data_IF_752313886505
#
_entry.id   IF_752313886505
#
_cell.length_a   1.000
_cell.length_b   1.000
_cell.length_c   1.000
_cell.angle_alpha   90.00
_cell.angle_beta   90.00
_cell.angle_gamma   90.00
#
_symmetry.space_group_name_H-M   'P 1'
#
loop_
_entity.id
_entity.type
_entity.pdbx_description
1 polymer ?
#
# COMPACT_ATOMS: atom_id res chain seq x y z
N UNK A 1 -14.13 -16.08 9.68
CA UNK A 1 -13.85 -15.01 9.11
C UNK A 1 -12.16 -14.75 8.94
N UNK A 2 -11.37 -15.01 9.74
CA UNK A 2 -10.00 -14.94 10.00
C UNK A 2 -9.57 -15.74 8.44
N UNK A 3 -9.77 -16.98 7.73
CA UNK A 3 -9.26 -17.79 6.60
C UNK A 3 -9.39 -16.46 5.70
N UNK A 4 -10.40 -16.10 5.36
CA UNK A 4 -11.18 -15.21 3.82
C UNK A 4 -10.35 -13.91 4.17
N UNK A 5 -10.07 -12.94 5.31
CA UNK A 5 -9.23 -12.12 5.68
C UNK A 5 -7.46 -12.03 5.35
N UNK A 6 -7.25 -13.31 5.41
CA UNK A 6 -6.27 -13.19 5.18
C UNK A 6 -6.36 -14.23 3.58
N UNK A 7 -7.19 -14.30 3.05
CA UNK A 7 -7.06 -14.31 1.45
C UNK A 7 -7.29 -13.45 0.85
N UNK A 8 -7.75 -12.02 1.29
CA UNK A 8 -8.51 -11.02 0.56
C UNK A 8 -7.38 -10.20 1.37
N UNK A 9 -6.80 -10.52 1.42
CA UNK A 9 -5.28 -9.21 1.94
C UNK A 9 -4.25 -9.42 0.92
N UNK A 10 -4.01 -10.97 0.60
CA UNK A 10 -3.07 -11.90 -0.18
C UNK A 10 -3.69 -11.04 -1.75
N UNK A 11 -5.01 -11.50 -2.01
CA UNK A 11 -5.70 -10.51 -3.31
C UNK A 11 -5.12 -8.95 -3.07
N UNK A 12 -5.68 -8.53 -2.59
CA UNK A 12 -5.45 -6.96 -2.15
C UNK A 12 -3.75 -7.08 -2.71
N UNK A 13 -2.77 -7.54 -1.89
CA UNK A 13 -1.40 -7.42 -2.11
C UNK A 13 -1.06 -7.38 -3.94
N UNK A 14 -1.54 -8.47 -4.23
CA UNK A 14 -1.21 -8.89 -5.79
C UNK A 14 -1.95 -7.83 -6.32
N UNK A 15 -3.42 -7.04 -6.07
CA UNK A 15 -3.98 -5.59 -6.88
C UNK A 15 -3.03 -4.78 -6.89
N UNK A 16 -2.38 -4.46 -5.89
CA UNK A 16 -1.60 -3.30 -5.62
C UNK A 16 -0.32 -3.31 -6.42
N UNK A 17 0.41 -4.58 -6.79
CA UNK A 17 1.48 -4.99 -7.49
C UNK A 17 1.03 -4.50 -8.71
N UNK A 18 -0.24 -5.02 -9.52
CA UNK A 18 -0.90 -4.98 -10.66
C UNK A 18 -2.73 -5.19 -10.46
N UNK A 19 -3.12 -4.38 -10.71
CA UNK A 19 -4.85 -4.67 -10.35
C UNK A 19 -5.23 -5.79 -11.31
N UNK A 20 -4.99 -5.78 -12.78
CA UNK A 20 -5.35 -7.27 -13.32
C UNK A 20 -4.84 -8.69 -12.65
N UNK A 21 -4.22 -8.24 -11.82
CA UNK A 21 -4.09 -10.07 -10.91
C UNK A 21 -5.09 -9.48 -9.20
N UNK A 22 -6.01 -9.12 -9.34
CA UNK A 22 -7.07 -9.20 -8.56
C UNK A 22 -7.92 -10.34 -9.13
N UNK A 23 -8.04 -11.32 -8.29
CA UNK A 23 -9.23 -11.82 -8.12
C UNK A 23 -10.45 -12.06 -7.50
N UNK A 24 -10.18 -11.94 -5.93
CA UNK A 24 -11.81 -11.64 -5.70
C UNK A 24 -12.48 -10.45 -5.93
N UNK A 25 -14.01 -10.85 -5.83
CA UNK A 25 -14.61 -9.97 -6.53
C UNK A 25 -15.39 -8.98 -4.99
N UNK A 26 -16.19 -8.41 -5.46
CA UNK A 26 -16.50 -7.12 -4.41
C UNK A 26 -16.94 -7.64 -3.11
N UNK A 27 -18.16 -8.94 -3.49
CA UNK A 27 -19.08 -9.31 -2.70
C UNK A 27 -18.26 -10.10 -1.51
N UNK A 28 -16.65 -10.34 -1.89
CA UNK A 28 -16.25 -10.76 -0.59
C UNK A 28 -15.37 -9.66 0.57
N UNK A 29 -15.40 -8.71 -0.72
CA UNK A 29 -15.12 -7.35 0.19
C UNK A 29 -16.05 -6.81 1.24
N UNK A 30 -17.50 -6.84 0.92
CA UNK A 30 -18.38 -6.29 1.74
C UNK A 30 -18.85 -7.41 2.20
N UNK A 31 -18.47 -8.39 2.00
CA UNK A 31 -19.14 -9.59 3.34
C UNK A 31 -18.05 -8.93 4.67
N UNK A 32 -16.36 -8.98 4.59
CA UNK A 32 -15.60 -8.61 5.48
C UNK A 32 -15.82 -7.20 6.22
N UNK A 33 -16.63 -5.77 5.31
CA UNK A 33 -17.18 -4.59 5.58
C UNK A 33 -18.57 -5.21 7.05
N UNK A 34 -19.32 -6.05 6.60
CA UNK A 34 -20.31 -5.98 7.03
C UNK A 34 -19.69 -7.31 8.69
N UNK A 35 -19.59 -8.16 8.33
CA UNK A 35 -19.17 -9.11 9.62
C UNK A 35 -18.21 -8.18 10.71
N UNK A 36 -17.48 -7.68 10.67
CA UNK A 36 -16.87 -6.86 11.49
C UNK A 36 -16.06 -7.74 13.20
N UNK A 37 -15.71 -8.80 12.45
CA UNK A 37 -15.21 -9.97 13.37
C UNK A 37 -13.47 -9.52 13.52
N UNK A 38 -12.97 -8.09 12.95
CA UNK A 38 -11.81 -7.75 13.50
C UNK A 38 -10.65 -8.53 13.53
N UNK A 39 -10.89 -9.69 12.31
CA UNK A 39 -9.72 -10.25 11.61
C UNK A 39 -8.89 -9.90 10.83
N UNK A 40 -9.62 -8.88 9.62
CA UNK A 40 -7.99 -8.10 9.21
C UNK A 40 -7.56 -7.56 9.63
N UNK A 41 -7.61 -6.33 10.96
CA UNK A 41 -7.25 -5.68 11.59
C UNK A 41 -6.71 -6.29 12.57
N UNK A 42 -6.62 -7.28 13.16
CA UNK A 42 -6.02 -8.32 13.69
C UNK A 42 -4.85 -8.95 12.94
N UNK A 43 -5.06 -9.16 11.82
CA UNK A 43 -4.01 -9.68 11.16
C UNK A 43 -2.77 -9.04 10.92
N UNK A 44 -3.68 -7.84 9.80
CA UNK A 44 -2.80 -6.79 9.31
C UNK A 44 -2.56 -5.42 9.88
N UNK A 45 -3.62 -4.89 10.56
CA UNK A 45 -3.46 -3.53 11.05
C UNK A 45 -4.32 -2.69 10.39
N UNK A 46 -4.76 -3.12 9.12
CA UNK A 46 -5.49 -2.24 8.33
C UNK A 46 -7.18 -2.29 8.54
N UNK A 47 -7.45 -1.13 8.84
CA UNK A 47 -9.06 -1.05 8.94
C UNK A 47 -9.72 -1.45 7.74
N UNK A 48 -10.98 -2.15 8.36
CA UNK A 48 -11.82 -2.85 7.22
C UNK A 48 -12.49 -1.94 5.79
N UNK A 49 -12.64 -0.35 6.77
CA UNK A 49 -13.25 0.40 5.55
C UNK A 49 -11.88 0.92 4.49
N UNK A 50 -10.81 1.07 5.16
CA UNK A 50 -9.37 1.30 4.17
C UNK A 50 -9.49 0.03 3.34
N UNK A 51 -9.38 -1.33 3.90
CA UNK A 51 -9.43 -2.12 2.48
C UNK A 51 -10.79 -2.53 1.95
N UNK A 52 -11.89 -1.76 2.06
CA UNK A 52 -13.05 -2.05 1.35
C UNK A 52 -12.71 -1.09 0.23
N UNK A 53 -12.40 0.47 0.62
CA UNK A 53 -12.28 1.71 -0.16
C UNK A 53 -10.84 1.28 -1.31
N UNK A 54 -9.59 1.02 -0.80
CA UNK A 54 -8.78 0.21 -2.08
C UNK A 54 -9.12 -0.76 -2.82
N UNK A 55 -9.88 -1.65 -2.56
CA UNK A 55 -10.44 -2.82 -2.63
C UNK A 55 -11.15 -2.28 -4.03
N UNK A 56 -11.98 -1.30 -4.15
CA UNK A 56 -12.93 -0.76 -5.59
C UNK A 56 -11.74 0.18 -5.87
N UNK A 57 -10.74 0.63 -5.64
CA UNK A 57 -10.46 0.98 -6.81
C UNK A 57 -9.28 -0.21 -7.64
N UNK A 58 -8.63 -0.96 -6.83
CA UNK A 58 -8.02 -2.30 -7.58
C UNK A 58 -8.78 -2.61 -8.29
N UNK A 59 -10.17 -3.36 -8.25
CA UNK A 59 -10.61 -3.32 -9.29
C UNK A 59 -11.68 -2.67 -9.96
N UNK A 60 -11.10 -1.20 -9.88
CA UNK A 60 -11.85 -0.22 -10.81
C UNK A 60 -10.51 -0.06 -12.11
N UNK A 61 -9.58 -0.18 -11.62
CA UNK A 61 -7.81 -0.38 -12.25
C UNK A 61 -7.61 -1.74 -12.93
N UNK A 62 -8.73 -2.79 -12.51
CA UNK A 62 -8.60 -4.29 -13.39
C UNK A 62 -9.56 -3.61 -14.38
N UNK A 63 -10.68 -3.79 -14.19
CA UNK A 63 -11.80 -3.33 -15.47
C UNK A 63 -10.98 -2.41 -16.22
N UNK A 64 -10.70 -1.12 -16.02
CA UNK A 64 -10.03 0.39 -16.82
C UNK A 64 -9.05 -0.34 -17.81
N UNK A 65 -7.89 -1.12 -17.32
CA UNK A 65 -6.74 -1.83 -17.55
C UNK A 65 -7.11 -3.12 -18.54
N UNK A 66 -8.67 -3.67 -18.22
CA UNK A 66 -8.85 -4.71 -19.53
C UNK A 66 -10.37 -4.23 -20.59
N UNK A 67 -10.51 -2.78 -20.62
CA UNK A 67 -11.20 -2.05 -21.55
C UNK A 67 -13.01 -1.91 -21.28
N UNK A 68 -13.14 -3.01 -20.02
CA UNK A 68 -14.37 -2.68 -19.20
C UNK A 68 -14.81 -1.57 -18.63
N UNK A 69 -14.21 -0.29 -18.48
CA UNK A 69 -14.40 0.92 -17.60
C UNK A 69 -13.61 1.96 -18.24
N UNK A 70 -14.34 3.12 -18.85
CA UNK A 70 -13.71 4.38 -19.28
C UNK A 70 -12.66 4.92 -18.41
N UNK A 71 -11.84 5.33 -19.32
CA UNK A 71 -10.72 6.21 -18.19
C UNK A 71 -11.62 7.22 -17.33
N UNK A 72 -12.71 8.29 -17.89
CA UNK A 72 -13.50 9.35 -17.10
C UNK A 72 -13.95 8.57 -15.96
N UNK A 73 -14.90 7.41 -16.17
CA UNK A 73 -15.51 7.04 -14.83
C UNK A 73 -14.34 6.18 -13.74
N UNK A 74 -13.08 5.68 -14.98
CA UNK A 74 -12.26 4.72 -13.42
C UNK A 74 -11.62 6.56 -12.62
N UNK A 75 -11.64 7.41 -13.41
CA UNK A 75 -10.87 8.99 -12.70
C UNK A 75 -11.79 9.55 -11.55
N UNK A 76 -13.13 9.44 -12.06
CA UNK A 76 -14.04 9.79 -11.20
C UNK A 76 -13.99 9.09 -9.62
N UNK A 77 -13.86 7.82 -9.64
CA UNK A 77 -13.84 6.66 -8.67
C UNK A 77 -11.87 7.27 -7.73
N UNK A 78 -11.19 7.31 -8.42
CA UNK A 78 -9.68 8.04 -8.33
C UNK A 78 -9.69 9.08 -7.01
N UNK A 79 -11.03 10.12 -7.99
CA UNK A 79 -10.90 11.22 -7.06
C UNK A 79 -11.88 11.05 -6.12
N UNK A 80 -12.94 10.41 -5.91
CA UNK A 80 -13.76 9.90 -4.81
C UNK A 80 -13.08 9.02 -4.15
N UNK A 81 -12.52 8.58 -4.02
CA UNK A 81 -11.56 7.42 -3.20
C UNK A 81 -10.36 8.18 -2.54
N UNK A 82 -9.74 9.15 -3.23
CA UNK A 82 -8.55 10.44 -2.70
C UNK A 82 -9.36 11.45 -1.44
N UNK A 83 -10.44 11.45 -1.91
CA UNK A 83 -11.45 12.42 -0.88
C UNK A 83 -11.94 11.62 0.46
N UNK A 84 -12.31 10.58 -0.01
CA UNK A 84 -12.72 9.88 1.45
C UNK A 84 -11.64 9.35 1.94
N UNK A 85 -10.23 8.86 1.35
CA UNK A 85 -9.08 8.70 2.33
C UNK A 85 -8.21 9.96 2.61
N UNK A 86 -8.64 11.22 2.81
CA UNK A 86 -8.36 12.42 2.85
C UNK A 86 -9.41 12.84 4.29
N UNK A 87 -10.75 12.43 4.10
CA UNK A 87 -11.10 12.51 5.48
C UNK A 87 -12.08 11.56 6.41
N UNK A 88 -11.39 10.53 6.04
CA UNK A 88 -11.47 9.29 6.78
C UNK A 88 -10.51 9.67 8.51
N UNK A 89 -11.07 9.54 9.53
CA UNK A 89 -10.45 9.62 10.61
C UNK A 89 -10.21 8.75 11.93
N UNK A 90 -8.68 8.27 12.01
CA UNK A 90 -8.95 7.69 12.75
C UNK A 90 -9.17 7.31 14.28
N UNK A 91 -9.70 9.04 14.98
CA UNK A 91 -10.49 9.42 16.50
C UNK A 91 -11.73 8.68 16.40
N UNK A 92 -12.50 8.49 14.79
CA UNK A 92 -13.62 8.15 15.30
C UNK A 92 -13.78 6.27 14.55
N UNK A 93 -12.90 5.85 14.13
CA UNK A 93 -12.46 4.47 13.88
C UNK A 93 -12.85 3.93 14.96
N UNK A 94 -13.41 2.49 15.01
CA UNK A 94 -13.55 1.36 16.17
C UNK A 94 -11.75 0.68 15.40
N UNK A 95 -11.34 -0.27 16.78
CA UNK A 95 -10.40 -0.95 16.95
C UNK A 95 -10.86 -2.30 17.88
N UNK A 96 -9.63 -3.23 17.59
CA UNK A 96 -10.20 -4.86 18.32
C UNK A 96 -9.31 -4.44 19.75
N UNK A 97 -8.98 -3.55 20.20
CA UNK A 97 -8.62 -3.03 21.43
C UNK A 97 -8.45 -1.21 21.83
N UNK A 98 -7.94 -1.20 22.67
CA UNK A 98 -8.24 0.29 23.34
C UNK A 98 -6.49 0.87 23.33
N UNK A 99 -5.70 -0.07 22.34
CA UNK A 99 -4.25 0.77 22.31
C UNK A 99 -4.49 1.69 21.32
N UNK A 100 -3.20 2.66 21.88
CA UNK A 100 -3.34 3.95 20.68
C UNK A 100 -2.74 3.54 19.69
N UNK A 101 -1.68 2.13 19.73
CA UNK A 101 -0.98 2.21 18.58
C UNK A 101 -2.01 2.18 17.42
N UNK A 102 -2.72 1.43 18.16
CA UNK A 102 -4.20 0.98 16.36
C UNK A 102 -3.97 2.11 15.47
N UNK A 103 -4.32 3.77 16.38
CA UNK A 103 -4.32 4.91 15.23
C UNK A 103 -3.01 5.04 14.62
N UNK A 104 -2.01 4.88 14.74
CA UNK A 104 -0.57 5.05 14.08
C UNK A 104 -0.62 4.47 12.73
N UNK A 105 -0.92 3.02 13.16
CA UNK A 105 -1.00 1.51 12.41
C UNK A 105 -2.07 2.19 11.18
N UNK A 106 -3.35 2.29 11.53
CA UNK A 106 -3.87 3.13 10.72
C UNK A 106 -3.60 4.02 9.45
N UNK A 107 -3.16 5.02 10.43
CA UNK A 107 -2.87 6.00 9.60
C UNK A 107 -1.87 5.87 8.35
N UNK A 108 -0.90 4.72 9.08
CA UNK A 108 -0.22 4.63 8.15
C UNK A 108 -0.47 3.61 6.67
N UNK A 109 -1.35 2.57 7.65
CA UNK A 109 -2.50 1.98 6.13
C UNK A 109 -3.13 3.08 5.45
N UNK A 110 -3.86 4.44 5.58
CA UNK A 110 -4.32 5.12 4.92
C UNK A 110 -4.21 5.91 4.28
N UNK A 111 -2.62 6.33 4.21
CA UNK A 111 -1.29 6.98 3.60
C UNK A 111 -0.51 6.16 2.69
N UNK A 112 -0.79 5.20 2.84
CA UNK A 112 -0.44 3.59 2.00
C UNK A 112 -1.28 3.39 1.02
N UNK A 113 -3.12 3.71 1.36
CA UNK A 113 -4.14 3.87 0.25
C UNK A 113 -3.97 5.07 -0.75
N UNK A 114 -3.67 5.93 0.03
CA UNK A 114 -3.68 7.55 -0.65
C UNK A 114 -2.25 7.14 -1.90
N UNK A 115 -1.21 6.86 -1.66
CA UNK A 115 -0.33 6.69 -2.33
C UNK A 115 -0.59 6.11 -3.54
N UNK A 116 -1.12 4.72 -3.42
CA UNK A 116 -1.60 3.58 -4.62
C UNK A 116 -2.74 4.23 -5.32
N UNK A 117 -3.76 4.93 -4.95
CA UNK A 117 -4.52 5.90 -5.44
C UNK A 117 -4.04 7.07 -6.50
N UNK A 118 -3.23 7.89 -5.92
CA UNK A 118 -2.52 8.41 -6.48
C UNK A 118 -1.46 8.17 -7.31
N UNK A 119 -0.93 6.98 -7.69
CA UNK A 119 -0.17 6.44 -8.95
C UNK A 119 -1.26 5.80 -10.19
N UNK A 120 -2.15 5.65 -9.77
CA UNK A 120 -3.35 5.32 -10.66
C UNK A 120 -3.59 6.32 -12.18
N UNK A 121 -4.02 6.62 -13.12
CA UNK A 121 -4.39 5.71 -13.82
C UNK A 121 -2.77 4.62 -13.92
N UNK A 122 -1.73 5.99 -14.90
CA UNK A 122 -0.91 5.92 -15.50
C UNK A 122 0.38 6.11 -14.24
N UNK A 123 1.29 4.90 -13.89
CA UNK A 123 2.22 5.37 -12.51
C UNK A 123 3.42 5.97 -12.84
N UNK A 124 3.88 5.90 -14.31
CA UNK A 124 4.87 6.58 -14.73
C UNK A 124 4.61 7.93 -15.41
N UNK A 125 3.22 8.49 -15.46
CA UNK A 125 3.17 9.81 -15.76
C UNK A 125 2.47 10.52 -14.40
N UNK A 126 2.12 9.67 -13.20
CA UNK A 126 1.96 10.43 -12.08
C UNK A 126 2.84 11.13 -11.63
N UNK A 127 2.27 11.62 -10.32
CA UNK A 127 3.12 12.96 -9.86
C UNK A 127 4.32 12.69 -9.53
N UNK A 128 5.59 13.50 -9.83
CA UNK A 128 7.15 12.91 -8.87
C UNK A 128 7.13 12.64 -7.71
N UNK A 129 7.82 12.50 -6.93
CA UNK A 129 8.08 11.74 -5.48
C UNK A 129 8.15 12.84 -4.66
N UNK A 130 8.64 14.10 -5.05
CA UNK A 130 9.34 15.59 -4.77
C UNK A 130 7.85 16.20 -4.44
N UNK A 131 6.82 16.08 -5.20
CA UNK A 131 5.21 16.76 -5.23
C UNK A 131 4.67 16.49 -3.63
N UNK A 132 4.22 17.27 -3.34
CA UNK A 132 3.66 17.29 -1.81
C UNK A 132 2.42 15.86 -1.60
N UNK A 133 1.69 15.89 -2.91
CA UNK A 133 0.92 14.86 -3.02
C UNK A 133 1.08 13.38 -2.83
N UNK A 134 2.52 13.76 -3.24
CA UNK A 134 2.98 12.28 -3.04
C UNK A 134 4.14 12.27 -1.67
N UNK A 135 5.06 13.76 -1.41
CA UNK A 135 5.63 13.88 -0.31
C UNK A 135 4.78 13.81 1.63
N UNK A 136 3.56 14.17 1.17
CA UNK A 136 2.76 14.37 2.54
C UNK A 136 2.33 13.01 2.96
N UNK A 137 2.14 12.47 2.47
CA UNK A 137 1.66 10.74 2.56
C UNK A 137 2.88 10.08 3.28
N UNK A 138 4.40 9.99 2.30
CA UNK A 138 5.00 9.28 2.22
C UNK A 138 5.63 9.87 3.92
N UNK A 139 5.20 11.09 4.20
CA UNK A 139 5.93 11.79 5.63
C UNK A 139 5.21 11.29 6.45
N UNK A 140 3.79 11.49 6.57
CA UNK A 140 3.21 10.57 7.19
C UNK A 140 3.14 9.33 7.73
N UNK A 141 3.14 8.34 6.90
CA UNK A 141 3.30 6.80 7.03
C UNK A 141 4.93 6.73 7.93
N UNK A 142 6.10 7.56 7.12
CA UNK A 142 7.23 7.62 8.08
C UNK A 142 7.36 8.13 9.65
N UNK A 143 6.24 9.24 9.91
CA UNK A 143 6.02 9.61 11.32
C UNK A 143 5.24 8.47 12.54
N UNK A 144 4.20 7.58 11.46
CA UNK A 144 3.20 6.83 11.86
C UNK A 144 4.49 6.03 12.59
N UNK A 145 5.24 5.09 12.06
CA UNK A 145 5.96 4.16 12.22
C UNK A 145 7.16 4.88 13.37
N UNK A 146 7.44 6.33 13.38
CA UNK A 146 8.09 6.66 14.00
C UNK A 146 7.64 6.96 15.44
N UNK A 147 6.58 7.20 15.20
CA UNK A 147 5.91 7.10 16.96
C UNK A 147 5.40 5.68 17.36
N UNK A 148 5.74 4.60 16.33
CA UNK A 148 5.12 3.16 17.30
C UNK A 148 6.64 2.49 17.74
N UNK A 149 6.53 1.99 18.63
CA UNK A 149 7.88 1.37 19.81
C UNK A 149 8.25 -0.02 18.48
N UNK A 150 9.60 0.01 18.23
CA UNK A 150 9.78 -1.11 17.65
C UNK A 150 10.36 -2.25 17.60
N UNK A 151 10.16 -2.66 19.90
CA UNK A 151 9.66 -3.87 20.21
C UNK A 151 7.98 -3.76 20.61
N UNK A 152 7.26 -3.31 19.79
CA UNK A 152 6.07 -3.42 19.79
C UNK A 152 5.29 -4.53 18.98
N UNK A 153 4.17 -5.49 18.93
CA UNK A 153 3.79 -6.27 18.36
C UNK A 153 3.26 -5.40 16.94
N UNK A 154 2.83 -4.27 17.18
CA UNK A 154 2.00 -3.84 15.99
C UNK A 154 3.09 -2.99 14.81
N UNK A 155 4.41 -3.26 15.21
CA UNK A 155 5.88 -2.80 14.22
C UNK A 155 5.51 -3.62 13.22
N UNK A 156 5.82 -4.73 13.21
CA UNK A 156 6.07 -5.91 11.97
C UNK A 156 4.70 -5.01 11.17
N UNK A 157 3.75 -5.06 11.54
CA UNK A 157 2.16 -4.82 10.38
C UNK A 157 2.46 -3.70 9.53
N UNK A 158 3.52 -2.10 9.93
CA UNK A 158 4.31 -1.37 9.19
C UNK A 158 5.13 -2.04 7.80
N UNK A 159 5.31 -2.96 7.75
CA UNK A 159 5.99 -3.87 6.53
C UNK A 159 5.43 -2.94 5.10
N UNK A 160 4.29 -3.30 5.05
CA UNK A 160 3.29 -2.99 3.87
C UNK A 160 3.03 -1.49 3.50
N UNK A 161 2.87 -0.65 4.39
CA UNK A 161 3.23 0.83 4.65
C UNK A 161 4.29 1.31 4.30
N UNK A 162 5.44 1.13 5.06
CA UNK A 162 6.96 1.36 4.60
C UNK A 162 7.51 1.01 3.90
N UNK A 163 7.27 -0.27 2.90
CA UNK A 163 7.58 -0.65 1.48
C UNK A 163 6.97 0.56 0.61
N UNK A 164 5.67 0.68 0.45
CA UNK A 164 5.24 1.55 -0.37
C UNK A 164 5.51 3.56 -0.18
N UNK A 165 5.70 3.57 1.20
CA UNK A 165 6.37 5.07 1.31
C UNK A 165 8.10 4.77 0.75
N UNK A 166 8.56 3.87 1.24
CA UNK A 166 9.97 3.44 0.54
C UNK A 166 10.42 3.73 -0.75
N UNK A 167 9.01 3.25 -1.77
CA UNK A 167 9.21 3.25 -3.03
C UNK A 167 8.89 4.68 -3.26
N UNK A 168 8.07 5.18 -2.91
CA UNK A 168 7.74 6.59 -3.71
C UNK A 168 8.40 8.08 -2.34
N UNK A 169 9.11 7.51 -1.49
CA UNK A 169 10.06 8.82 -1.04
C UNK A 169 11.56 8.74 -2.51
N UNK A 170 11.92 10.03 -2.52
CA UNK A 170 13.18 10.44 -3.22
C UNK A 170 14.38 10.92 -2.09
N UNK A 171 14.18 11.21 -0.75
CA UNK A 171 15.17 11.75 0.11
C UNK A 171 15.92 10.63 0.53
N UNK A 172 17.55 11.07 0.10
CA UNK A 172 18.64 9.82 0.94
C UNK A 172 18.22 9.28 2.78
N UNK A 173 17.65 10.20 3.08
CA UNK A 173 17.50 10.21 4.79
C UNK A 173 16.33 9.43 4.97
N UNK A 174 15.61 9.52 4.48
CA UNK A 174 14.13 8.70 4.50
C UNK A 174 14.62 7.22 3.77
N UNK A 175 15.00 6.98 2.91
CA UNK A 175 15.72 5.72 2.37
C UNK A 175 16.43 4.90 3.29
N UNK A 176 16.92 5.59 4.11
CA UNK A 176 17.63 5.09 5.35
C UNK A 176 16.96 4.90 6.53
N UNK A 177 15.94 5.95 6.97
CA UNK A 177 14.99 5.34 7.86
C UNK A 177 14.06 4.32 7.62
N UNK A 178 13.09 4.13 6.46
CA UNK A 178 13.05 2.90 5.17
C UNK A 178 13.91 1.40 6.03
N UNK A 179 15.02 1.64 5.51
CA UNK A 179 16.11 0.52 5.48
C UNK A 179 15.96 0.21 7.08
N UNK A 180 16.07 1.17 7.83
CA UNK A 180 16.21 0.63 9.17
C UNK A 180 15.20 0.00 9.67
N UNK A 181 13.63 0.68 9.97
CA UNK A 181 12.30 0.37 10.16
C UNK A 181 12.03 -1.45 9.43
N UNK A 182 12.61 -1.22 8.27
CA UNK A 182 12.60 -3.07 7.62
C UNK A 182 13.46 -4.11 8.08
N UNK A 183 14.66 -3.17 8.01
CA UNK A 183 15.29 -4.12 9.10
C UNK A 183 15.20 -5.06 10.43
N UNK A 184 14.82 -3.85 11.18
CA UNK A 184 14.25 -4.11 12.40
C UNK A 184 13.23 -5.28 12.83
N UNK A 185 11.87 -5.11 11.60
CA UNK A 185 11.11 -6.07 10.90
C UNK A 185 11.95 -7.09 10.80
N UNK A 186 12.95 -7.36 9.43
CA UNK A 186 13.21 -8.70 9.81
C UNK A 186 13.78 -8.99 10.61
N UNK A 187 14.50 -8.56 11.66
CA UNK A 187 15.36 -9.18 12.77
C UNK A 187 13.99 -9.89 13.88
N UNK A 188 13.19 -8.85 14.03
CA UNK A 188 12.40 -9.46 15.31
C UNK A 188 11.09 -10.34 14.29
N UNK A 189 10.99 -10.36 13.09
CA UNK A 189 10.13 -12.02 12.35
C UNK A 189 11.04 -13.04 12.07
N UNK A 190 12.06 -12.78 11.74
CA UNK A 190 12.76 -13.90 11.08
C UNK A 190 12.86 -14.22 9.83
N UNK A 191 12.04 -13.63 9.10
CA UNK A 191 11.77 -13.74 7.83
C UNK A 191 12.74 -12.48 6.88
N UNK A 192 13.59 -12.42 5.97
CA UNK A 192 14.16 -11.58 5.09
C UNK A 192 13.24 -10.89 4.09
N UNK A 193 12.19 -11.17 3.41
CA UNK A 193 11.81 -10.38 2.59
C UNK A 193 12.64 -9.51 1.79
N UNK A 194 13.43 -10.96 0.92
CA UNK A 194 14.48 -10.59 -0.34
C UNK A 194 13.98 -9.58 -1.46
N UNK A 195 12.59 -10.28 -2.18
CA UNK A 195 12.15 -9.45 -2.92
C UNK A 195 11.82 -8.16 -3.12
N UNK A 196 11.23 -7.70 -1.80
CA UNK A 196 10.79 -6.43 -1.50
C UNK A 196 11.95 -5.58 -0.96
N UNK A 197 12.91 -6.37 -0.55
CA UNK A 197 14.46 -5.57 -0.05
C UNK A 197 15.43 -5.15 -1.44
N UNK A 198 15.04 -6.37 -3.14
CA UNK A 198 15.82 -5.76 -4.17
C UNK A 198 14.59 -4.75 -4.70
N UNK A 199 13.54 -4.96 -4.90
CA UNK A 199 12.54 -3.90 -5.65
C UNK A 199 13.03 -2.62 -4.50
N UNK A 200 12.97 -2.09 -3.58
CA UNK A 200 13.15 -1.03 -3.18
C UNK A 200 13.71 -0.69 -3.69
N UNK A 201 15.91 -1.38 -3.05
CA UNK A 201 16.92 -1.22 -3.98
C UNK A 201 17.12 -0.91 -5.08
N UNK A 202 16.51 -1.27 -6.17
CA UNK A 202 15.92 -1.19 -7.60
C UNK A 202 15.29 0.18 -7.65
N UNK A 203 14.38 0.90 -7.25
CA UNK A 203 13.67 1.87 -7.43
C UNK A 203 14.72 2.85 -6.73
N UNK A 204 15.42 2.79 -5.72
CA UNK A 204 16.61 3.79 -5.61
C UNK A 204 17.46 4.36 -6.26
N UNK A 205 18.37 3.28 -7.39
CA UNK A 205 18.77 2.73 -8.10
C UNK A 205 18.20 3.56 -9.49
N UNK A 206 17.70 3.28 -9.42
CA UNK A 206 17.08 3.75 -10.97
C UNK A 206 16.69 5.49 -10.91
N UNK A 207 16.20 5.66 -9.99
CA UNK A 207 15.94 7.10 -9.79
C UNK A 207 16.70 8.39 -10.43
N UNK A 208 17.89 7.97 -9.69
CA UNK A 208 18.85 9.15 -10.26
C UNK A 208 19.09 8.99 -11.46
N UNK A 209 18.77 7.94 -12.13
CA UNK A 209 19.07 7.60 -13.80
C UNK A 209 17.97 8.03 -14.62
N UNK A 210 16.93 8.46 -13.97
CA UNK A 210 15.43 9.01 -14.76
C UNK A 210 15.84 10.01 -15.25
N UNK A 211 16.35 10.12 -16.69
CA UNK A 211 16.47 11.08 -17.64
C UNK A 211 15.39 12.50 -17.61
N UNK A 212 13.96 11.95 -17.12
CA UNK A 212 12.89 13.08 -17.20
C UNK A 212 12.74 12.80 -16.10
N UNK A 213 13.42 12.99 -14.54
CA UNK A 213 13.79 13.63 -13.54
C UNK A 213 12.57 13.69 -12.72
N UNK A 214 11.48 14.35 -13.44
CA UNK A 214 10.24 14.59 -12.85
C UNK A 214 9.12 13.55 -12.86
N UNK A 215 9.41 12.05 -13.34
CA UNK A 215 8.48 10.93 -12.98
C UNK A 215 8.57 10.16 -12.39
N UNK A 216 7.76 9.72 -11.68
CA UNK A 216 8.17 8.59 -10.80
C UNK A 216 8.76 6.90 -11.51
N UNK A 217 9.24 5.92 -10.50
CA UNK A 217 9.53 5.03 -10.90
C UNK A 217 8.54 3.99 -11.02
N UNK A 218 7.84 3.14 -11.60
CA UNK A 218 6.88 2.71 -11.28
C UNK A 218 7.23 0.58 -10.90
N UNK A 219 7.38 0.93 -10.02
CA UNK A 219 7.88 -0.81 -9.43
C UNK A 219 7.09 -1.57 -9.58
N UNK A 220 5.80 -1.09 -10.37
CA UNK A 220 4.85 -2.43 -10.00
C UNK A 220 5.39 -3.32 -11.77
N UNK A 221 5.88 -2.47 -12.55
CA UNK A 221 6.13 -3.19 -13.73
C UNK A 221 7.48 -4.39 -13.83
N UNK A 222 8.04 -4.02 -12.70
CA UNK A 222 8.83 -5.22 -12.38
C UNK A 222 8.36 -6.33 -11.75
N UNK A 223 7.35 -6.59 -10.80
CA UNK A 223 5.95 -7.31 -10.62
C UNK A 223 5.16 -7.74 -11.32
N UNK A 224 4.23 -6.98 -12.25
CA UNK A 224 3.60 -6.96 -13.24
C UNK A 224 3.66 -6.19 -14.38
N UNK A 225 4.27 -7.22 -15.36
CA UNK A 225 4.40 -7.09 -16.98
C UNK A 225 4.30 -8.00 -17.51
N UNK A 226 3.67 -8.07 -18.97
CA UNK A 226 3.35 -9.46 -20.04
C UNK A 226 4.91 -9.56 -20.19
N UNK A 227 6.05 -8.87 -20.40
CA UNK A 227 7.00 -9.41 -20.22
C UNK A 227 8.22 -9.88 -19.41
N UNK A 228 7.32 -10.66 -18.32
CA UNK A 228 8.09 -11.17 -17.44
C UNK A 228 8.15 -12.87 -17.34
N UNK A 229 9.17 -13.09 -17.33
CA UNK A 229 9.50 -14.67 -17.99
C UNK A 229 8.75 -15.51 -16.35
N UNK A 230 8.70 -14.77 -15.44
CA UNK A 230 8.35 -15.28 -13.27
C UNK A 230 7.83 -14.13 -13.08
N UNK A 231 5.97 -14.25 -12.59
CA UNK A 231 5.28 -13.12 -12.25
C UNK A 231 6.10 -13.32 -10.57
N UNK A 232 6.41 -12.48 -9.80
CA UNK A 232 6.49 -11.94 -8.21
C UNK A 232 5.23 -12.13 -7.90
N UNK A 233 4.94 -13.04 -7.69
CA UNK A 233 3.50 -13.10 -6.90
C UNK A 233 3.08 -13.21 -5.38
N UNK A 234 4.47 -12.98 -5.12
CA UNK A 234 4.66 -12.84 -3.16
C UNK A 234 5.47 -11.96 -2.73
N UNK A 235 5.30 -10.72 -3.58
CA UNK A 235 6.27 -9.49 -2.91
C UNK A 235 6.30 -9.59 -1.44
N UNK A 236 5.85 -9.60 -0.96
CA UNK A 236 5.59 -9.54 0.27
C UNK A 236 5.79 -10.94 1.77
N UNK A 237 6.05 -11.63 1.29
CA UNK A 237 6.60 -13.42 2.00
C UNK A 237 7.92 -13.13 1.40
#
# INVERSE_FOLDING_TARGET
MFLISCLAWLDALRGFSGAEKLAYSDEIRQCMLHDRDWSLETLVGCPTELFYEIGKVLLAGRNWGAGALPLYEFQEILERSDDFLLNWDADSAAFPTQDPEWKFLAEAYRYACILRVRRFPKPKLSFPPEDERIRGPVTAILDAAARTPMDSPFYKRLLFPLFLAGADTSSPHQYHYVQLCINQIKQSTGFQHQSMTQLLKKVWEERPLNPDGWRNVPWMEWTCSSLLKVQHAFLFF
#
